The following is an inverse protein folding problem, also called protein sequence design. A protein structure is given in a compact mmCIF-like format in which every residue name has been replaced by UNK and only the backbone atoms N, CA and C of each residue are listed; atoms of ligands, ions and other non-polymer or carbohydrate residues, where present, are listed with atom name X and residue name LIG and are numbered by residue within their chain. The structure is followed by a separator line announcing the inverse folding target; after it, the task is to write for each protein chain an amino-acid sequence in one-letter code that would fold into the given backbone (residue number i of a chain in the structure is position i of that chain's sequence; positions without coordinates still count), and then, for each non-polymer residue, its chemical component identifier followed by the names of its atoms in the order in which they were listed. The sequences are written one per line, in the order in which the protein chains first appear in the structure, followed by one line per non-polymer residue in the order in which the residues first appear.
data_IF_268146709657
#
_entry.id   IF_268146709657
#
_cell.length_a   1.000
_cell.length_b   1.000
_cell.length_c   1.000
_cell.angle_alpha   90.00
_cell.angle_beta   90.00
_cell.angle_gamma   90.00
#
_symmetry.space_group_name_H-M   'P 1'
#
loop_
_entity.id
_entity.type
_entity.pdbx_description
1 polymer ?
#
# COMPACT_ATOMS: atom_id res chain seq x y z
N UNK A 1 -10.17 -2.14 -2.33
CA UNK A 1 -8.69 -2.71 -1.47
C UNK A 1 -8.31 -1.35 -0.47
N UNK A 2 -8.63 -2.17 0.82
CA UNK A 2 -8.53 -0.62 1.43
C UNK A 2 -6.97 -0.46 2.32
N UNK A 3 -6.24 0.65 2.18
CA UNK A 3 -4.54 0.27 2.97
C UNK A 3 -5.26 0.73 3.88
N UNK A 4 -4.28 0.32 5.22
CA UNK A 4 -4.82 0.97 6.67
C UNK A 4 -2.96 1.03 6.77
N UNK A 5 -2.37 2.21 7.27
CA UNK A 5 -1.61 2.17 8.47
C UNK A 5 -1.30 2.14 9.96
N UNK A 6 -1.27 1.00 10.42
CA UNK A 6 -1.80 0.32 11.61
C UNK A 6 -0.24 0.06 12.34
N UNK A 7 -0.33 0.31 13.42
CA UNK A 7 1.12 -0.28 14.52
C UNK A 7 0.42 -1.61 15.44
N UNK A 8 1.55 -2.78 14.72
CA UNK A 8 1.92 -3.42 15.41
C UNK A 8 1.61 -4.07 17.12
N UNK A 9 1.62 -4.36 17.70
CA UNK A 9 1.34 -4.47 19.47
C UNK A 9 1.37 -6.07 19.62
N UNK A 10 2.21 -6.28 21.13
CA UNK A 10 2.24 -7.82 21.07
C UNK A 10 0.87 -7.90 22.08
N UNK A 11 0.40 -8.90 22.13
CA UNK A 11 -0.89 -9.32 22.97
C UNK A 11 -0.64 -11.05 23.17
N UNK A 12 0.28 -11.09 24.60
CA UNK A 12 0.44 -12.31 25.26
C UNK A 12 1.56 -12.53 24.45
N UNK A 13 2.05 -13.68 23.88
CA UNK A 13 3.09 -14.77 23.15
C UNK A 13 2.58 -14.57 21.58
N UNK A 14 1.82 -13.49 20.89
CA UNK A 14 1.37 -13.33 19.73
C UNK A 14 1.44 -11.41 19.76
N UNK A 15 1.76 -11.32 18.40
CA UNK A 15 1.63 -10.13 18.03
C UNK A 15 0.79 -9.66 16.78
N UNK A 16 -0.08 -9.06 17.24
CA UNK A 16 -1.42 -8.29 16.35
C UNK A 16 -1.65 -7.09 15.52
N UNK A 17 -2.32 -6.83 14.84
CA UNK A 17 -2.21 -5.54 13.98
C UNK A 17 -3.96 -4.72 14.86
N UNK A 18 -3.58 -3.44 15.06
CA UNK A 18 -4.60 -2.31 15.65
C UNK A 18 -5.44 -1.93 14.59
N UNK A 19 -6.46 -1.98 14.15
CA UNK A 19 -7.33 -1.39 13.23
C UNK A 19 -7.74 -0.57 13.88
N UNK A 20 -7.89 0.84 13.63
CA UNK A 20 -9.21 1.54 13.91
C UNK A 20 -10.63 1.59 13.97
N UNK A 21 -11.66 1.56 14.72
CA UNK A 21 -12.90 1.55 14.77
C UNK A 21 -13.96 1.81 13.84
N UNK A 22 -13.20 2.78 13.14
CA UNK A 22 -13.65 3.82 12.04
C UNK A 22 -14.05 2.79 10.53
N UNK A 23 -12.46 2.37 10.92
CA UNK A 23 -12.54 1.21 9.54
C UNK A 23 -13.52 -0.11 9.37
N UNK A 24 -13.67 -0.74 11.34
CA UNK A 24 -14.82 -1.50 11.41
C UNK A 24 -15.93 -1.17 10.85
N UNK A 25 -16.18 -0.46 11.60
CA UNK A 25 -17.90 0.33 10.73
C UNK A 25 -18.45 0.74 9.66
N UNK A 26 -16.91 1.19 8.80
CA UNK A 26 -17.28 1.32 7.33
C UNK A 26 -17.38 0.02 6.64
N UNK A 27 -16.88 -1.19 7.39
CA UNK A 27 -16.45 -2.34 6.70
C UNK A 27 -17.99 -3.38 6.95
N UNK A 28 -18.59 -2.68 8.03
CA UNK A 28 -19.66 -3.90 8.95
C UNK A 28 -18.63 -4.97 9.60
N UNK A 29 -17.63 -5.07 10.11
CA UNK A 29 -16.53 -5.98 10.66
C UNK A 29 -16.78 -6.00 11.83
N UNK A 30 -16.69 -7.16 12.14
CA UNK A 30 -17.03 -7.23 13.83
C UNK A 30 -16.09 -8.56 14.71
N UNK A 31 -15.99 -8.10 15.91
CA UNK A 31 -14.98 -8.80 16.78
C UNK A 31 -15.33 -10.07 16.78
N UNK A 32 -14.02 -10.89 16.44
CA UNK A 32 -14.14 -12.33 15.71
C UNK A 32 -13.90 -12.95 14.96
N UNK A 33 -14.30 -12.15 13.36
CA UNK A 33 -14.42 -12.44 12.10
C UNK A 33 -13.09 -12.67 11.68
N UNK A 34 -12.80 -13.72 11.38
CA UNK A 34 -11.36 -14.02 10.36
C UNK A 34 -11.37 -13.31 9.05
N UNK A 35 -10.54 -12.18 8.88
CA UNK A 35 -9.76 -11.89 7.67
C UNK A 35 -8.41 -12.33 6.98
N UNK A 36 -8.15 -11.75 5.75
CA UNK A 36 -7.19 -12.20 5.19
C UNK A 36 -6.52 -10.79 5.80
N UNK A 37 -5.14 -10.94 5.68
CA UNK A 37 -4.12 -9.97 6.22
C UNK A 37 -3.05 -9.73 4.77
N UNK A 38 -2.86 -8.84 4.05
CA UNK A 38 -1.46 -8.55 2.91
C UNK A 38 -0.64 -7.92 3.91
N UNK A 39 0.58 -8.19 4.40
CA UNK A 39 1.59 -7.75 4.59
C UNK A 39 2.48 -6.96 4.01
N UNK A 40 3.15 -5.85 3.51
CA UNK A 40 3.96 -5.64 2.64
C UNK A 40 5.05 -4.83 3.58
N UNK A 41 6.06 -5.37 3.43
CA UNK A 41 7.49 -4.64 3.94
C UNK A 41 7.34 -2.90 3.63
N UNK A 42 7.90 -2.65 4.20
CA UNK A 42 8.02 -0.74 4.39
C UNK A 42 9.61 -0.73 3.75
N UNK A 43 9.39 -1.30 2.55
CA UNK A 43 10.99 -1.08 1.20
C UNK A 43 10.44 -0.34 0.59
N UNK A 44 11.19 0.58 -0.09
CA UNK A 44 11.19 2.11 -0.77
C UNK A 44 10.37 1.47 -2.57
N UNK A 45 9.41 1.17 -2.40
CA UNK A 45 8.50 0.82 -3.59
C UNK A 45 8.89 1.53 -4.62
N UNK A 46 9.16 3.04 -4.39
CA UNK A 46 10.14 3.63 -5.31
C UNK A 46 11.32 3.24 -5.86
N UNK A 47 12.21 2.65 -5.12
CA UNK A 47 13.35 2.41 -5.37
C UNK A 47 13.88 1.36 -6.39
N UNK A 48 12.57 0.17 -5.67
CA UNK A 48 12.63 -1.01 -6.34
C UNK A 48 12.27 -1.42 -7.96
N UNK A 49 11.11 -0.22 -8.16
CA UNK A 49 10.37 0.04 -9.32
C UNK A 49 11.60 1.27 -10.21
N UNK A 50 12.20 1.97 -9.69
CA UNK A 50 13.30 2.98 -10.55
C UNK A 50 14.14 1.72 -11.05
N UNK A 51 14.62 0.98 -10.06
CA UNK A 51 15.64 0.12 -10.72
C UNK A 51 15.49 -0.78 -11.70
N UNK A 52 14.31 -1.40 -11.59
CA UNK A 52 13.70 -2.35 -12.48
C UNK A 52 13.34 -1.68 -13.93
N UNK A 53 12.94 -0.50 -13.93
CA UNK A 53 12.48 0.59 -15.12
C UNK A 53 13.26 0.90 -15.57
N UNK A 54 14.99 1.26 -15.56
CA UNK A 54 15.74 1.78 -16.11
C UNK A 54 16.69 0.76 -17.29
N UNK A 55 16.07 -0.12 -17.64
CA UNK A 55 16.19 -1.45 -19.22
C UNK A 55 15.13 -1.00 -20.40
N UNK A 56 14.69 -0.33 -19.85
CA UNK A 56 13.22 -0.73 -20.88
C UNK A 56 12.70 0.81 -21.64
N UNK A 57 12.98 1.96 -21.40
CA UNK A 57 12.82 3.55 -21.97
C UNK A 57 13.83 4.57 -21.06
N UNK A 58 14.19 5.59 -21.75
CA UNK A 58 14.88 6.84 -21.32
C UNK A 58 14.02 7.55 -20.35
N UNK A 59 14.74 8.73 -19.24
CA UNK A 59 13.96 9.37 -18.57
C UNK A 59 13.36 10.23 -19.52
N UNK A 60 13.64 10.91 -20.52
CA UNK A 60 12.84 11.81 -21.32
C UNK A 60 11.52 11.51 -21.81
N UNK A 61 11.36 9.50 -22.28
CA UNK A 61 10.71 9.23 -22.90
C UNK A 61 9.31 9.39 -21.20
N UNK A 62 9.66 8.88 -20.33
CA UNK A 62 8.66 9.23 -19.48
C UNK A 62 8.24 10.47 -19.24
N UNK A 63 8.81 11.42 -19.12
CA UNK A 63 8.59 12.72 -18.90
C UNK A 63 7.74 12.76 -19.95
N UNK A 64 7.60 12.97 -20.74
CA UNK A 64 6.62 12.81 -21.95
C UNK A 64 5.55 12.05 -22.71
N UNK A 65 5.59 11.18 -21.56
CA UNK A 65 4.31 10.27 -21.05
C UNK A 65 3.40 11.21 -20.54
N UNK A 66 3.86 11.28 -19.06
CA UNK A 66 3.10 12.21 -17.88
C UNK A 66 2.76 13.49 -18.27
N UNK A 67 3.96 14.25 -19.21
CA UNK A 67 3.17 15.69 -19.83
C UNK A 67 1.87 15.81 -20.86
N UNK A 68 1.44 14.40 -21.20
CA UNK A 68 0.32 14.25 -22.48
C UNK A 68 -0.50 13.67 -21.40
N UNK A 69 -0.52 12.84 -20.31
CA UNK A 69 -1.81 12.93 -19.50
C UNK A 69 -2.42 13.12 -18.81
N UNK A 70 -1.48 14.72 -18.32
CA UNK A 70 -1.95 15.39 -17.38
C UNK A 70 -2.33 16.57 -18.23
N UNK A 71 -2.35 16.64 -19.96
CA UNK A 71 -2.88 17.74 -20.61
C UNK A 71 -4.44 17.11 -21.54
N UNK A 72 -4.47 16.12 -21.49
CA UNK A 72 -5.90 15.52 -22.22
C UNK A 72 -7.12 15.26 -20.88
N UNK A 73 -7.09 16.57 -19.79
CA UNK A 73 -7.92 16.18 -19.08
C UNK A 73 -9.09 17.83 -18.78
#
# INVERSE_FOLDING_TARGET
MTELKAKIRKWGNSFGIIIPLEILKEKNLSEGEEIDAIILEKGNVLKETFGKIKFKKSTEQMMREIDKELYDV
#
